data_IF_894412335784
#
_entry.id   IF_894412335784
#
_cell.length_a   1.000
_cell.length_b   1.000
_cell.length_c   1.000
_cell.angle_alpha   90.00
_cell.angle_beta   90.00
_cell.angle_gamma   90.00
#
_symmetry.space_group_name_H-M   'P 1'
#
loop_
_entity.id
_entity.type
_entity.pdbx_description
1 polymer ?
#
# COMPACT_ATOMS: atom_id res chain seq x y z
N UNK A 1 0.13 -13.78 -20.97
CA UNK A 1 -1.02 -13.38 -20.32
C UNK A 1 -2.09 -12.49 -21.04
N UNK A 2 -3.48 -12.95 -21.01
CA UNK A 2 -4.29 -12.02 -21.32
C UNK A 2 -4.06 -10.73 -20.55
N UNK A 3 -4.35 -9.34 -21.03
CA UNK A 3 -4.14 -8.40 -20.14
C UNK A 3 -5.84 -8.26 -19.12
N UNK A 4 -5.57 -8.56 -17.87
CA UNK A 4 -6.85 -8.12 -17.17
C UNK A 4 -7.61 -7.15 -17.36
N UNK A 5 -8.92 -7.35 -17.62
CA UNK A 5 -9.94 -6.31 -18.14
C UNK A 5 -10.14 -5.26 -16.84
N UNK A 6 -9.99 -5.66 -15.76
CA UNK A 6 -9.72 -4.36 -14.58
C UNK A 6 -8.54 -4.72 -13.46
N UNK A 7 -8.37 -3.35 -13.31
CA UNK A 7 -6.51 -3.49 -12.89
C UNK A 7 -6.26 -2.73 -11.53
N UNK A 8 -7.06 -2.20 -11.09
CA UNK A 8 -7.22 -1.28 -10.00
C UNK A 8 -7.45 -2.66 -8.71
N UNK A 9 -6.81 -2.36 -7.36
CA UNK A 9 -6.54 -3.35 -6.31
C UNK A 9 -7.95 -3.25 -5.85
N UNK A 10 -8.64 -1.65 -5.89
CA UNK A 10 -10.35 -1.76 -4.89
C UNK A 10 -11.05 -2.84 -6.09
N UNK A 11 -10.74 -3.19 -7.28
CA UNK A 11 -11.58 -3.95 -7.52
C UNK A 11 -11.67 -5.10 -7.02
N UNK A 12 -10.24 -5.77 -7.14
CA UNK A 12 -9.90 -6.81 -6.32
C UNK A 12 -10.47 -7.21 -4.89
N UNK A 13 -10.44 -5.88 -4.07
CA UNK A 13 -10.94 -5.86 -2.53
C UNK A 13 -12.78 -6.02 -2.78
N UNK A 14 -13.21 -5.75 -3.73
CA UNK A 14 -14.59 -5.21 -3.45
C UNK A 14 -15.40 -6.91 -4.61
N UNK A 15 -14.87 -7.77 -5.16
CA UNK A 15 -14.27 -9.11 -5.01
C UNK A 15 -14.34 -9.82 -4.23
N UNK A 16 -13.32 -9.83 -3.23
CA UNK A 16 -13.30 -9.94 -1.96
C UNK A 16 -14.06 -10.19 -1.10
N UNK A 17 -14.92 -8.62 -0.70
CA UNK A 17 -15.94 -8.71 0.33
C UNK A 17 -17.28 -9.28 -0.68
N UNK A 18 -17.29 -9.02 -1.99
CA UNK A 18 -18.65 -9.53 -2.47
C UNK A 18 -18.84 -11.05 -2.57
N UNK A 19 -17.25 -11.96 -2.53
CA UNK A 19 -17.55 -13.34 -2.65
C UNK A 19 -18.20 -13.45 -1.01
N UNK A 20 -18.15 -13.63 -0.06
CA UNK A 20 -18.62 -13.48 1.39
C UNK A 20 -20.10 -13.05 1.23
N UNK A 21 -20.91 -12.21 0.51
CA UNK A 21 -22.41 -12.05 0.41
C UNK A 21 -22.33 -10.99 -0.69
N UNK A 22 -23.74 -10.65 -0.93
CA UNK A 22 -24.52 -9.85 -1.72
C UNK A 22 -24.24 -8.45 -1.13
N UNK A 23 -24.30 -6.82 -1.22
CA UNK A 23 -23.61 -5.74 -0.74
C UNK A 23 -24.18 -4.51 -1.77
N UNK A 24 -24.32 -3.54 -1.18
CA UNK A 24 -24.43 -2.34 -1.93
C UNK A 24 -23.06 -1.74 -1.65
N UNK A 25 -22.73 -1.18 -2.66
CA UNK A 25 -20.87 -0.02 -2.44
C UNK A 25 -21.17 0.42 -1.49
N UNK A 26 -22.01 1.25 -0.62
CA UNK A 26 -21.66 1.62 0.70
C UNK A 26 -20.92 0.96 1.08
N UNK A 27 -22.01 -0.38 1.78
CA UNK A 27 -21.93 -1.47 2.59
C UNK A 27 -20.47 -1.95 2.35
N UNK A 28 -20.01 -2.42 0.95
CA UNK A 28 -18.35 -3.04 0.47
C UNK A 28 -17.49 -2.07 1.33
N UNK A 29 -18.14 0.15 1.17
CA UNK A 29 -16.57 0.29 1.67
C UNK A 29 -16.84 0.67 3.14
N UNK A 30 -17.87 0.34 3.60
CA UNK A 30 -17.68 0.70 4.98
C UNK A 30 -17.21 -0.98 5.67
N UNK A 31 -17.61 -2.09 5.44
CA UNK A 31 -16.53 -3.36 5.28
C UNK A 31 -15.12 -3.36 5.18
N UNK A 32 -14.66 -2.62 4.08
CA UNK A 32 -13.19 -2.37 3.53
C UNK A 32 -12.25 -1.80 4.72
N UNK A 33 -12.96 -0.35 5.38
CA UNK A 33 -12.36 0.54 5.97
C UNK A 33 -12.42 -0.26 7.30
N UNK A 34 -13.21 -1.04 7.96
CA UNK A 34 -13.53 -1.26 9.12
C UNK A 34 -12.20 -2.48 9.36
N UNK A 35 -11.84 -3.12 7.96
CA UNK A 35 -11.13 -4.15 7.97
C UNK A 35 -9.16 -3.24 7.78
N UNK A 36 -9.38 -2.22 7.80
CA UNK A 36 -8.15 -1.46 7.64
C UNK A 36 -7.66 -1.94 6.46
N UNK A 37 -8.30 -1.90 5.31
CA UNK A 37 -7.74 -2.34 4.00
C UNK A 37 -6.90 -1.16 2.87
N UNK A 38 -7.40 -0.48 3.59
CA UNK A 38 -6.89 0.93 3.10
C UNK A 38 -5.40 1.02 3.74
N UNK A 39 -4.68 0.75 4.70
CA UNK A 39 -3.83 0.46 4.73
C UNK A 39 -2.93 -0.27 4.81
N UNK A 40 -3.34 -1.83 3.87
CA UNK A 40 -2.52 -2.35 2.73
C UNK A 40 -2.32 -2.64 1.58
N UNK A 41 -3.56 -1.52 1.10
CA UNK A 41 -3.79 -1.25 -0.53
C UNK A 41 -4.20 0.12 -0.43
N UNK A 42 -3.67 1.39 -1.53
CA UNK A 42 -3.97 2.31 -2.00
C UNK A 42 -5.33 2.56 -2.54
N UNK A 43 -6.60 2.82 -1.94
CA UNK A 43 -7.70 2.51 -1.75
C UNK A 43 -8.10 4.32 -2.14
N UNK A 44 -8.24 4.33 -3.50
CA UNK A 44 -8.93 5.45 -4.10
C UNK A 44 -10.35 5.74 -3.49
N UNK A 45 -11.40 5.93 -2.77
CA UNK A 45 -12.50 5.76 -2.62
C UNK A 45 -13.42 6.33 -3.30
N UNK A 46 -13.33 7.57 -3.79
CA UNK A 46 -13.87 8.20 -4.92
C UNK A 46 -14.24 7.52 -6.36
N UNK A 47 -13.38 5.82 -6.09
CA UNK A 47 -13.97 6.04 -8.08
C UNK A 47 -14.30 4.48 -7.22
N UNK A 48 -15.04 4.66 -6.36
CA UNK A 48 -16.05 3.17 -5.41
C UNK A 48 -16.77 2.73 -6.99
N UNK A 49 -17.39 3.85 -6.98
CA UNK A 49 -18.69 3.60 -7.79
C UNK A 49 -18.63 2.91 -9.52
N UNK A 50 -17.63 3.83 -9.86
CA UNK A 50 -17.06 3.61 -11.01
C UNK A 50 -16.61 1.90 -11.26
N UNK A 51 -15.66 1.76 -10.24
CA UNK A 51 -15.12 0.42 -10.11
C UNK A 51 -16.13 -0.50 -10.15
N UNK A 52 -17.31 -0.44 -9.35
CA UNK A 52 -18.53 -1.64 -9.21
C UNK A 52 -18.74 -1.45 -10.58
N UNK A 53 -19.18 -0.56 -11.66
CA UNK A 53 -19.83 -0.36 -12.82
C UNK A 53 -18.98 -1.07 -13.68
N UNK A 54 -17.75 -1.05 -13.71
CA UNK A 54 -16.67 -1.68 -14.47
C UNK A 54 -16.76 -2.97 -14.02
N UNK A 55 -16.95 -3.77 -12.76
CA UNK A 55 -16.94 -5.59 -12.74
C UNK A 55 -18.27 -5.86 -13.10
N UNK A 56 -19.23 -5.01 -13.26
CA UNK A 56 -20.40 -4.93 -13.74
C UNK A 56 -20.53 -5.12 -15.33
N UNK A 57 -19.95 -4.55 -16.07
CA UNK A 57 -19.75 -4.01 -17.38
C UNK A 57 -19.00 -5.95 -17.73
N UNK A 58 -18.12 -5.96 -17.37
CA UNK A 58 -17.69 -7.01 -17.31
C UNK A 58 -17.81 -8.90 -16.43
N UNK A 59 -19.13 -8.78 -16.23
CA UNK A 59 -20.11 -9.88 -16.12
C UNK A 59 -19.09 -10.06 -14.39
N UNK A 60 -18.39 -9.94 -13.99
CA UNK A 60 -18.09 -10.15 -12.57
C UNK A 60 -18.91 -9.86 -11.34
N UNK A 61 -19.41 -8.65 -11.51
CA UNK A 61 -20.44 -9.21 -10.89
C UNK A 61 -22.03 -8.31 -11.41
N UNK A 62 -23.04 -8.55 -10.89
CA UNK A 62 -24.58 -8.70 -10.94
C UNK A 62 -25.08 -7.70 -10.19
N UNK A 63 -25.92 -6.99 -10.90
CA UNK A 63 -27.49 -6.27 -9.78
C UNK A 63 -28.46 -7.16 -9.35
N UNK A 64 -28.69 -7.56 -8.12
CA UNK A 64 -29.51 -8.35 -7.81
C UNK A 64 -30.83 -8.15 -7.14
N UNK A 65 -30.94 -6.88 -6.48
CA UNK A 65 -31.47 -6.15 -5.88
C UNK A 65 -31.89 -5.05 -5.52
N UNK A 66 -32.69 -4.33 -6.40
CA UNK A 66 -33.15 -2.94 -6.09
C UNK A 66 -34.33 -2.39 -5.05
N UNK A 67 -34.06 -2.82 -3.95
CA UNK A 67 -34.73 -1.76 -2.90
C UNK A 67 -35.30 -0.88 -2.81
N UNK A 68 -36.32 -0.29 -2.82
CA UNK A 68 -37.10 1.27 -2.94
C UNK A 68 -37.71 1.01 -1.58
N UNK A 69 -37.31 2.22 -0.53
CA UNK A 69 -37.55 2.08 0.78
C UNK A 69 -37.96 3.85 0.54
N UNK A 70 -38.83 3.72 0.27
CA UNK A 70 -39.68 5.29 0.36
C UNK A 70 -38.78 6.08 -0.75
N UNK A 71 -39.31 7.65 -0.08
CA UNK A 71 -38.75 8.32 -1.04
C UNK A 71 -37.29 8.73 -1.32
N UNK A 72 -36.67 7.56 -1.04
CA UNK A 72 -34.75 7.69 -1.24
C UNK A 72 -34.43 7.07 -2.39
N UNK A 73 -33.29 7.43 -3.06
CA UNK A 73 -32.34 7.10 -4.37
C UNK A 73 -32.25 5.76 -3.87
N UNK A 74 -32.21 4.52 -5.49
CA UNK A 74 -32.51 3.22 -5.53
C UNK A 74 -31.16 2.55 -4.87
N UNK A 75 -31.26 1.66 -4.21
CA UNK A 75 -30.08 0.74 -3.59
C UNK A 75 -29.75 -0.56 -4.43
N UNK A 76 -28.94 -0.14 -5.11
CA UNK A 76 -28.64 -1.58 -5.88
C UNK A 76 -27.74 -2.08 -4.79
N UNK A 77 -27.78 -3.83 -4.87
CA UNK A 77 -27.20 -4.95 -4.28
C UNK A 77 -26.34 -5.47 -5.29
N UNK A 78 -25.14 -5.88 -5.21
CA UNK A 78 -24.38 -6.57 -5.97
C UNK A 78 -24.12 -7.73 -5.32
N UNK A 79 -24.56 -8.90 -6.08
CA UNK A 79 -23.62 -9.93 -6.08
C UNK A 79 -22.61 -10.36 -6.94
N UNK A 80 -21.49 -10.84 -6.45
CA UNK A 80 -20.01 -11.68 -7.44
C UNK A 80 -21.06 -13.01 -8.38
N UNK A 81 -20.36 -13.22 -9.61
CA UNK A 81 -20.45 -13.60 -10.76
C UNK A 81 -20.07 -15.23 -10.54
N UNK A 82 -19.94 -16.47 -11.05
CA UNK A 82 -19.00 -17.96 -11.01
C UNK A 82 -17.80 -16.86 -11.84
N UNK A 83 -18.00 -15.78 -12.96
CA UNK A 83 -16.80 -15.52 -13.83
C UNK A 83 -16.11 -14.28 -12.64
N UNK A 84 -16.51 -13.48 -11.97
CA UNK A 84 -15.78 -12.97 -10.28
C UNK A 84 -15.34 -13.69 -9.28
N UNK A 85 -15.55 -14.53 -9.13
CA UNK A 85 -14.94 -15.59 -8.23
C UNK A 85 -13.63 -16.57 -8.74
N UNK A 86 -13.77 -16.66 -9.96
CA UNK A 86 -12.64 -17.55 -11.05
C UNK A 86 -11.91 -15.91 -11.05
N UNK A 87 -12.46 -14.56 -11.49
CA UNK A 87 -11.30 -13.37 -11.65
C UNK A 87 -10.46 -13.38 -9.99
N UNK A 88 -11.02 -13.18 -8.76
CA UNK A 88 -10.86 -12.87 -7.78
C UNK A 88 -9.52 -14.28 -7.31
N UNK A 89 -9.96 -15.43 -7.75
CA UNK A 89 -8.42 -16.28 -7.27
C UNK A 89 -7.61 -16.57 -8.48
N UNK A 90 -7.76 -16.07 -9.49
CA UNK A 90 -6.97 -16.05 -10.64
C UNK A 90 -6.32 -14.65 -10.38
N UNK A 91 -6.42 -13.94 -9.91
CA UNK A 91 -5.59 -12.45 -9.43
C UNK A 91 -4.94 -12.84 -8.06
N UNK A 92 -5.62 -13.02 -7.31
CA UNK A 92 -4.71 -13.18 -5.97
C UNK A 92 -3.48 -14.15 -6.36
N UNK A 93 -3.70 -15.41 -7.04
CA UNK A 93 -2.71 -15.90 -7.51
C UNK A 93 -1.63 -15.53 -8.13
N UNK A 94 -1.85 -14.67 -9.43
CA UNK A 94 -0.68 -14.01 -10.03
C UNK A 94 -0.17 -13.06 -9.01
N UNK A 95 -0.58 -12.42 -8.00
CA UNK A 95 0.17 -11.06 -7.23
C UNK A 95 0.92 -12.10 -6.13
N UNK A 96 0.53 -13.50 -6.10
CA UNK A 96 1.59 -13.90 -4.92
C UNK A 96 2.56 -14.82 -5.49
N UNK A 97 1.98 -15.01 -6.95
CA UNK A 97 2.99 -16.14 -7.64
C UNK A 97 4.57 -14.79 -8.04
N UNK A 98 3.81 -13.84 -8.65
CA UNK A 98 4.42 -12.94 -9.70
C UNK A 98 4.93 -11.61 -8.87
N UNK A 99 6.15 -11.25 -8.08
CA UNK A 99 6.80 -10.08 -7.92
C UNK A 99 6.25 -9.01 -8.33
N UNK A 100 5.75 -8.14 -8.60
CA UNK A 100 5.93 -6.44 -9.05
C UNK A 100 6.48 -5.73 -8.81
N UNK A 101 7.19 -4.56 -9.37
CA UNK A 101 8.06 -3.92 -8.75
C UNK A 101 6.97 -2.79 -8.41
N UNK A 102 7.12 -2.99 -6.63
CA UNK A 102 6.26 -1.64 -5.84
C UNK A 102 6.95 -0.48 -6.37
N UNK A 103 6.29 0.91 -6.63
CA UNK A 103 7.03 2.08 -7.07
C UNK A 103 6.91 2.70 -5.46
N UNK A 104 8.05 2.57 -4.96
CA UNK A 104 8.33 3.29 -3.77
C UNK A 104 9.02 5.15 -4.36
N UNK A 105 8.07 5.78 -3.65
CA UNK A 105 8.17 7.42 -3.49
C UNK A 105 9.39 7.39 -2.35
N UNK A 106 10.00 7.12 -2.26
CA UNK A 106 11.41 7.59 -1.00
C UNK A 106 12.10 6.91 -2.41
N UNK A 107 12.41 5.74 -2.60
CA UNK A 107 13.15 5.42 -3.43
C UNK A 107 13.71 6.80 -4.48
N UNK A 108 12.47 6.75 -4.92
CA UNK A 108 12.12 8.02 -6.14
C UNK A 108 13.43 9.28 -5.31
N UNK A 109 13.14 9.94 -4.38
CA UNK A 109 13.47 10.79 -3.54
C UNK A 109 14.59 10.64 -3.34
N UNK A 110 15.01 9.08 -2.66
CA UNK A 110 16.91 9.11 -2.89
C UNK A 110 17.09 9.22 -4.22
N UNK A 111 16.93 8.52 -5.37
CA UNK A 111 17.64 9.08 -6.42
C UNK A 111 17.90 10.22 -6.58
N UNK A 112 17.28 11.84 -5.97
CA UNK A 112 16.78 12.64 -6.32
C UNK A 112 17.41 14.04 -5.27
N UNK A 113 17.84 12.88 -3.82
CA UNK A 113 18.89 13.16 -2.96
C UNK A 113 19.53 14.47 -3.36
N UNK A 114 20.60 14.24 -4.11
CA UNK A 114 21.65 15.31 -4.23
C UNK A 114 20.98 16.57 -4.40
N UNK A 115 19.94 17.19 -4.14
CA UNK A 115 19.15 18.28 -4.73
C UNK A 115 19.13 18.87 -3.27
N UNK A 116 19.19 18.09 -1.84
CA UNK A 116 19.28 18.74 -0.69
C UNK A 116 20.53 18.71 -0.01
N UNK A 117 20.65 19.82 0.48
CA UNK A 117 22.18 20.22 1.38
C UNK A 117 22.25 18.71 1.82
N UNK A 118 23.91 18.06 2.66
CA UNK A 118 24.02 17.28 3.21
C UNK A 118 23.20 17.19 4.54
N UNK A 119 23.23 18.39 5.46
CA UNK A 119 22.78 18.78 6.19
C UNK A 119 20.85 18.53 6.62
N UNK A 120 19.78 19.18 5.13
CA UNK A 120 18.71 18.48 4.93
C UNK A 120 18.49 17.81 4.75
N UNK A 121 19.38 16.54 4.20
CA UNK A 121 19.17 15.37 4.01
C UNK A 121 18.86 14.59 5.27
N UNK A 122 20.21 14.86 6.37
CA UNK A 122 20.24 14.43 7.77
C UNK A 122 18.94 14.75 8.42
N UNK A 123 18.43 15.91 8.20
CA UNK A 123 17.40 16.41 9.50
C UNK A 123 16.19 14.98 8.79
N UNK A 124 15.84 15.17 7.81
CA UNK A 124 14.68 14.99 7.15
C UNK A 124 14.64 13.14 7.08
N UNK A 125 15.92 12.83 6.99
CA UNK A 125 16.42 11.15 7.13
C UNK A 125 16.07 10.82 9.20
N UNK A 126 16.57 12.09 9.52
CA UNK A 126 16.03 11.65 10.97
C UNK A 126 14.68 12.14 11.76
N UNK A 127 14.06 12.56 10.47
CA UNK A 127 12.30 12.50 10.90
C UNK A 127 11.42 11.71 10.14
N UNK A 128 11.97 10.97 9.49
CA UNK A 128 11.53 9.58 9.23
C UNK A 128 11.96 8.34 9.82
N UNK A 129 13.35 8.19 10.16
CA UNK A 129 13.37 7.29 11.35
C UNK A 129 12.45 7.12 12.22
N UNK A 130 12.19 8.59 13.11
CA UNK A 130 11.49 8.75 14.12
C UNK A 130 9.90 8.06 14.22
N UNK A 131 9.63 7.80 12.52
CA UNK A 131 8.26 7.60 12.50
C UNK A 131 8.40 6.61 12.20
N UNK A 132 9.34 5.60 11.26
CA UNK A 132 9.45 4.47 11.28
C UNK A 132 9.55 3.55 12.31
N UNK A 133 10.48 4.41 13.34
CA UNK A 133 10.69 3.35 14.59
C UNK A 133 9.49 3.05 15.46
N UNK A 134 8.67 4.44 15.52
CA UNK A 134 7.01 4.55 16.26
C UNK A 134 6.35 3.39 15.27
N UNK A 135 5.84 3.32 14.50
CA UNK A 135 5.38 2.25 13.26
C UNK A 135 6.21 0.98 13.64
N UNK A 136 7.74 0.79 13.77
CA UNK A 136 7.97 -0.63 13.97
C UNK A 136 6.78 -0.75 15.39
N UNK A 137 7.26 -0.26 16.29
CA UNK A 137 6.81 -0.32 17.74
C UNK A 137 5.53 -0.93 17.64
N UNK A 138 4.71 -0.11 17.22
CA UNK A 138 3.14 0.18 17.32
C UNK A 138 2.72 -1.43 16.45
N UNK A 139 3.17 -1.79 15.55
CA UNK A 139 2.77 -3.00 14.47
C UNK A 139 3.15 -4.17 15.41
N UNK A 140 4.43 -4.02 16.06
CA UNK A 140 4.84 -5.22 16.65
C UNK A 140 4.07 -5.31 17.87
N UNK A 141 3.54 -3.96 18.64
CA UNK A 141 2.73 -4.35 19.96
C UNK A 141 1.73 -4.95 19.62
N UNK A 142 0.62 -4.65 18.37
CA UNK A 142 -0.38 -5.02 18.05
C UNK A 142 -0.22 -6.51 17.17
N UNK A 143 0.71 -6.90 16.83
CA UNK A 143 0.90 -8.36 16.38
C UNK A 143 1.08 -9.24 17.58
N UNK A 144 1.79 -8.82 18.57
CA UNK A 144 2.04 -9.49 20.15
C UNK A 144 0.47 -9.42 20.58
N UNK A 145 0.23 -8.57 20.70
CA UNK A 145 -1.90 -8.45 21.12
C UNK A 145 -2.37 -9.52 20.82
N UNK A 146 -2.61 -9.34 19.30
CA UNK A 146 -3.76 -10.65 18.47
C UNK A 146 -2.50 -12.10 18.59
N UNK A 147 -1.51 -12.25 18.79
CA UNK A 147 -1.08 -13.75 18.87
C UNK A 147 -1.08 -14.58 20.63
N UNK A 148 -0.76 -13.14 21.27
CA UNK A 148 -0.67 -13.56 23.06
C UNK A 148 -2.06 -13.98 23.72
N UNK A 149 -2.55 -12.56 23.14
CA UNK A 149 -3.46 -12.16 24.31
C UNK A 149 -4.95 -12.87 23.77
N UNK A 150 -5.44 -12.73 22.26
CA UNK A 150 -6.29 -13.16 21.60
C UNK A 150 -6.21 -14.37 20.85
N UNK A 151 -5.02 -15.08 20.58
CA UNK A 151 -4.72 -16.52 20.21
C UNK A 151 -5.15 -16.31 18.72
N UNK A 152 -5.08 -15.29 18.02
CA UNK A 152 -5.86 -14.74 16.87
C UNK A 152 -4.91 -16.02 15.44
N UNK A 153 -5.54 -16.70 14.46
CA UNK A 153 -5.41 -17.56 13.91
C UNK A 153 -3.92 -17.00 12.82
N UNK A 154 -2.79 -17.15 12.73
CA UNK A 154 -1.78 -16.11 11.89
C UNK A 154 -1.54 -15.89 10.67
N UNK A 155 -2.83 -17.27 9.80
CA UNK A 155 -2.95 -16.60 8.60
C UNK A 155 -3.51 -15.49 8.46
N UNK A 156 -4.11 -14.84 9.24
CA UNK A 156 -4.97 -13.85 9.25
C UNK A 156 -3.83 -12.30 9.70
N UNK A 157 -2.68 -12.93 9.88
CA UNK A 157 -2.14 -11.49 10.31
C UNK A 157 -0.63 -11.29 9.42
N UNK A 158 -0.41 -12.45 8.35
CA UNK A 158 0.77 -12.75 7.57
C UNK A 158 0.59 -11.48 6.91
N UNK A 159 -0.25 -10.38 6.23
CA UNK A 159 -0.20 -9.28 5.77
C UNK A 159 0.42 -8.11 6.62
N UNK A 160 0.64 -8.30 8.30
CA UNK A 160 1.03 -7.18 8.73
C UNK A 160 2.44 -7.53 9.40
N UNK A 161 2.55 -8.88 9.18
CA UNK A 161 4.09 -9.69 9.41
C UNK A 161 4.78 -8.88 8.16
N UNK A 162 4.26 -9.04 6.83
CA UNK A 162 4.54 -8.59 6.20
C UNK A 162 5.12 -7.13 5.74
N UNK A 163 4.09 -6.32 6.25
CA UNK A 163 4.59 -5.14 6.56
C UNK A 163 5.15 -4.60 7.62
N UNK A 164 5.65 -5.30 8.87
CA UNK A 164 6.58 -5.31 9.61
C UNK A 164 7.59 -5.27 9.14
N UNK A 165 8.30 -6.61 8.75
CA UNK A 165 9.16 -6.90 8.17
C UNK A 165 9.88 -5.89 6.86
N UNK A 166 8.82 -5.23 5.85
CA UNK A 166 9.30 -3.89 4.97
C UNK A 166 9.78 -2.48 6.10
N UNK A 167 8.45 -2.33 6.32
CA UNK A 167 9.22 -1.10 7.10
C UNK A 167 10.79 -1.30 8.68
N UNK A 168 10.72 -2.56 8.92
CA UNK A 168 12.27 -2.24 10.16
C UNK A 168 13.22 -2.32 8.87
N UNK A 169 13.30 -2.91 7.70
CA UNK A 169 14.25 -3.10 6.62
C UNK A 169 14.51 -1.61 6.40
N UNK A 170 13.29 -1.03 6.05
CA UNK A 170 13.84 0.35 5.24
C UNK A 170 14.10 1.70 6.81
N UNK A 171 13.68 1.17 7.81
CA UNK A 171 14.33 1.79 8.97
C UNK A 171 15.78 1.62 9.10
N UNK A 172 16.35 0.65 9.29
CA UNK A 172 17.86 -0.25 9.30
C UNK A 172 18.58 0.48 8.33
N UNK A 173 18.19 0.70 6.85
CA UNK A 173 18.53 1.26 6.08
C UNK A 173 18.48 2.79 5.97
N UNK A 174 17.91 3.36 6.74
CA UNK A 174 17.81 4.76 6.63
C UNK A 174 18.55 5.28 7.92
N UNK A 175 18.79 4.26 9.19
CA UNK A 175 19.53 4.69 9.81
C UNK A 175 21.44 4.36 9.68
N UNK A 176 21.80 3.48 8.72
CA UNK A 176 22.86 3.14 8.05
C UNK A 176 23.14 4.74 7.53
N UNK A 177 22.44 4.39 6.08
CA UNK A 177 22.90 6.12 5.46
C UNK A 177 22.96 6.74 6.16
N UNK A 178 22.18 7.36 6.93
CA UNK A 178 21.47 8.42 8.11
C UNK A 178 23.09 8.58 9.10
N UNK A 179 23.75 7.84 8.97
CA UNK A 179 24.88 7.47 9.87
C UNK A 179 26.16 7.47 9.12
N UNK A 180 25.91 7.07 7.85
CA UNK A 180 27.26 7.36 6.73
C UNK A 180 27.63 8.65 5.87
N UNK A 181 26.13 9.57 6.19
CA UNK A 181 26.25 10.91 5.49
C UNK A 181 26.55 11.81 6.70
N UNK A 182 26.14 11.36 8.26
CA UNK A 182 26.50 12.19 9.63
C UNK A 182 27.95 12.36 9.71
N UNK A 183 28.43 10.63 9.72
CA UNK A 183 30.16 10.55 9.77
C UNK A 183 30.84 11.07 8.61
N UNK A 184 30.29 11.44 7.36
CA UNK A 184 31.25 11.84 6.15
C UNK A 184 31.82 10.66 5.33
N UNK A 185 31.61 9.54 6.19
CA UNK A 185 31.78 8.44 5.23
C UNK A 185 31.58 7.57 4.41
N UNK A 186 30.43 8.25 4.03
CA UNK A 186 29.73 8.13 2.25
C UNK A 186 30.63 8.67 1.23
N UNK A 187 31.03 8.13 0.39
CA UNK A 187 31.25 8.18 -0.70
C UNK A 187 30.91 9.62 -1.42
N UNK A 188 31.91 10.50 -1.89
CA UNK A 188 31.23 11.53 -2.58
C UNK A 188 30.77 13.00 -1.86
N UNK A 189 30.75 12.79 -0.70
CA UNK A 189 30.69 13.59 0.36
C UNK A 189 31.12 15.17 0.30
N UNK A 190 32.05 15.19 -0.01
CA UNK A 190 33.09 16.36 -0.10
C UNK A 190 31.80 17.51 -1.23
N UNK A 191 32.12 16.45 -2.74
CA UNK A 191 31.41 17.01 -3.88
C UNK A 191 30.05 17.49 -3.58
N UNK A 192 29.09 16.46 -2.96
CA UNK A 192 27.89 17.12 -2.57
C UNK A 192 27.91 18.31 -1.86
N UNK A 193 29.01 18.64 -0.56
CA UNK A 193 28.58 19.58 0.17
C UNK A 193 28.85 20.79 -1.15
N UNK A 194 30.22 20.68 -2.16
CA UNK A 194 30.41 21.90 -3.09
C UNK A 194 29.87 21.91 -3.53
N UNK A 195 28.57 21.25 -4.39
CA UNK A 195 27.30 21.30 -5.22
C UNK A 195 26.47 22.40 -4.80
N UNK A 196 26.72 22.47 -3.53
CA UNK A 196 25.41 23.16 -3.09
C UNK A 196 26.49 24.11 -2.55
N UNK A 197 27.62 24.69 -2.21
CA UNK A 197 28.18 25.78 -1.86
C UNK A 197 28.11 26.83 -3.25
N UNK A 198 28.48 25.87 -4.10
CA UNK A 198 29.13 26.69 -5.74
C UNK A 198 28.50 26.59 -6.61
N UNK A 199 27.06 25.78 -6.33
CA UNK A 199 26.03 25.24 -7.65
C UNK A 199 26.50 24.75 -8.98
N UNK A 200 27.87 23.90 -8.53
CA UNK A 200 28.72 23.15 -10.21
C UNK A 200 28.47 21.96 -9.27
N UNK A 201 27.32 21.18 -10.72
CA UNK A 201 27.18 19.49 -10.34
C UNK A 201 28.37 18.19 -10.00
N UNK A 202 27.88 18.01 -8.78
CA UNK A 202 29.11 16.73 -8.21
C UNK A 202 29.75 16.11 -9.17
N UNK A 203 31.05 16.13 -9.38
CA UNK A 203 31.54 15.59 -10.17
C UNK A 203 31.71 14.05 -9.98
N UNK A 204 31.25 13.29 -10.88
CA UNK A 204 31.20 11.65 -10.40
C UNK A 204 33.16 10.88 -10.47
N UNK A 205 33.19 10.96 -9.28
CA UNK A 205 34.73 10.10 -9.20
C UNK A 205 34.82 8.72 -9.55
N UNK A 206 35.23 8.52 -10.75
CA UNK A 206 35.23 7.29 -11.18
C UNK A 206 36.20 5.96 -10.36
#
# INVERSE_FOLDING_TARGET
MAKRKVRNLLALALLGVLSERPMHPYEMASVLRERAKDTSMKIQWGSLYTVVQNLEKHEFVRATETTRQGGRPERTVYTITEAGRAELVDWLSELVERPQHEHNSFEAALSLVGHLTPDRAIELLRQRLWTLDADVDNITRSLRQMVEEFNFPRVFLIEAEYRLTMIRAEADYVRALLKEITEGSISGIEGWHAYHRDREAPKAEH
#
